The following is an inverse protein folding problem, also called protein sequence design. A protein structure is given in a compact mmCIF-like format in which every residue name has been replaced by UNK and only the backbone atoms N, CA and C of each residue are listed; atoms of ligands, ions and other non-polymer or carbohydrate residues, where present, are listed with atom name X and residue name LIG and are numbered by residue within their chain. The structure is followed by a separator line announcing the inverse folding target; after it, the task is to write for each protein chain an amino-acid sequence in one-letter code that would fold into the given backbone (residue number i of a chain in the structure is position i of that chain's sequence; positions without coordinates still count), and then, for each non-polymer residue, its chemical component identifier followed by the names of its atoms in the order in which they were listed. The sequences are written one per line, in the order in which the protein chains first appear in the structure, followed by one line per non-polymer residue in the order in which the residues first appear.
data_IF_071803951434
#
_entry.id   IF_071803951434
#
_cell.length_a   1.000
_cell.length_b   1.000
_cell.length_c   1.000
_cell.angle_alpha   90.00
_cell.angle_beta   90.00
_cell.angle_gamma   90.00
#
_symmetry.space_group_name_H-M   'P 1'
#
loop_
_entity.id
_entity.type
_entity.pdbx_description
1 polymer ?
#
# COMPACT_ATOMS: atom_id res chain seq x y z
N UNK A 1 36.59 22.58 7.13
CA UNK A 1 35.73 22.28 8.70
C UNK A 1 36.78 22.76 9.71
N UNK A 2 37.86 22.55 10.04
CA UNK A 2 38.64 22.75 11.39
C UNK A 2 38.91 23.97 11.46
N UNK A 3 38.77 25.14 10.22
CA UNK A 3 39.50 26.79 10.49
C UNK A 3 38.36 27.04 10.92
N UNK A 4 37.17 26.92 10.95
CA UNK A 4 35.62 27.60 11.37
C UNK A 4 35.01 27.28 12.64
N UNK A 5 35.14 26.12 13.21
CA UNK A 5 34.63 25.74 14.70
C UNK A 5 35.89 26.39 15.60
N UNK A 6 36.91 26.56 15.06
CA UNK A 6 37.59 27.26 16.11
C UNK A 6 37.78 28.62 16.24
N UNK A 7 37.22 29.59 15.20
CA UNK A 7 37.01 30.80 15.77
C UNK A 7 35.33 30.92 15.97
N UNK A 8 34.94 30.41 16.42
CA UNK A 8 33.72 30.36 17.38
C UNK A 8 33.63 29.68 18.58
N UNK A 9 34.90 28.86 18.93
CA UNK A 9 35.18 28.35 20.27
C UNK A 9 34.51 26.90 20.75
N UNK A 10 33.78 27.04 19.02
CA UNK A 10 32.99 25.84 19.31
C UNK A 10 33.86 24.19 19.43
N UNK A 11 33.59 23.58 20.33
CA UNK A 11 34.61 22.41 20.85
C UNK A 11 34.17 21.49 19.46
N UNK A 12 34.80 19.70 20.02
CA UNK A 12 34.62 18.35 18.88
C UNK A 12 33.52 18.24 18.76
N UNK A 13 31.99 18.59 17.93
CA UNK A 13 30.99 18.60 18.08
C UNK A 13 30.91 16.96 17.18
N UNK A 14 29.83 16.32 17.16
CA UNK A 14 29.59 15.12 16.06
C UNK A 14 28.99 16.17 14.44
N UNK A 15 29.24 15.37 13.95
CA UNK A 15 28.70 15.58 12.49
C UNK A 15 27.16 16.08 12.60
N UNK A 16 26.83 15.02 13.33
CA UNK A 16 25.22 14.81 13.46
C UNK A 16 24.66 16.30 14.16
N UNK A 17 25.25 16.92 15.36
CA UNK A 17 24.91 18.39 16.04
C UNK A 17 25.09 19.36 15.25
N UNK A 18 26.09 19.33 14.35
CA UNK A 18 26.22 20.08 12.96
C UNK A 18 25.28 20.79 12.24
N UNK A 19 24.79 19.14 12.07
CA UNK A 19 23.64 19.11 11.11
C UNK A 19 22.37 19.56 11.96
N UNK A 20 21.85 19.32 13.03
CA UNK A 20 20.90 19.75 13.98
C UNK A 20 21.13 21.41 14.02
N UNK A 21 22.49 21.82 14.46
CA UNK A 21 22.71 22.91 14.70
C UNK A 21 21.94 23.82 12.88
N UNK A 22 22.47 23.27 12.27
CA UNK A 22 22.09 24.09 10.86
C UNK A 22 20.66 23.66 10.50
N UNK A 23 20.15 23.10 10.87
CA UNK A 23 18.56 22.55 10.81
C UNK A 23 17.67 23.55 11.77
N UNK A 24 18.49 24.20 12.88
CA UNK A 24 17.96 25.50 13.50
C UNK A 24 18.14 26.65 12.99
N UNK A 25 19.47 26.84 12.67
CA UNK A 25 19.64 27.90 11.88
C UNK A 25 19.24 28.34 10.58
N UNK A 26 18.81 27.01 9.82
CA UNK A 26 17.38 27.33 8.50
C UNK A 26 16.11 28.24 8.92
N UNK A 27 15.63 27.22 10.05
CA UNK A 27 14.29 27.30 10.51
C UNK A 27 14.40 28.96 10.55
N UNK A 28 15.39 29.40 11.76
CA UNK A 28 15.45 30.62 11.83
C UNK A 28 15.45 31.49 11.04
N UNK A 29 16.48 31.27 9.75
CA UNK A 29 16.43 32.14 8.82
C UNK A 29 15.02 32.41 8.14
N UNK A 30 14.22 30.84 8.02
CA UNK A 30 12.91 30.86 7.28
C UNK A 30 12.42 31.96 7.68
N UNK A 31 11.92 32.01 9.14
CA UNK A 31 11.43 33.47 9.86
C UNK A 31 11.96 34.79 9.68
N UNK A 32 13.24 34.78 9.35
CA UNK A 32 13.88 35.82 9.33
C UNK A 32 14.00 36.60 7.98
N UNK A 33 13.37 35.59 6.74
CA UNK A 33 13.50 36.02 5.34
C UNK A 33 11.64 36.16 4.98
N UNK A 34 10.51 35.66 5.86
CA UNK A 34 9.19 35.95 5.36
C UNK A 34 9.20 37.31 5.51
N UNK A 35 9.95 38.68 5.63
CA UNK A 35 9.81 39.86 5.24
C UNK A 35 10.04 40.76 3.61
N UNK A 36 10.40 40.17 2.51
CA UNK A 36 10.62 40.47 1.43
C UNK A 36 10.51 39.59 0.37
N UNK A 37 9.65 40.00 -0.77
CA UNK A 37 9.33 39.53 -1.61
C UNK A 37 10.13 39.93 -3.17
N UNK A 38 10.72 38.67 -3.83
CA UNK A 38 11.69 39.25 -4.68
C UNK A 38 11.27 37.99 -5.86
N UNK A 39 10.84 38.65 -6.79
CA UNK A 39 11.04 37.64 -8.14
C UNK A 39 12.31 37.59 -8.96
N UNK A 40 12.59 36.79 -9.34
CA UNK A 40 13.51 36.79 -10.74
C UNK A 40 12.64 35.56 -11.46
N UNK A 41 12.40 36.48 -12.72
CA UNK A 41 12.66 36.53 -14.22
C UNK A 41 13.44 35.68 -14.87
N UNK A 42 12.88 35.49 -15.94
CA UNK A 42 13.43 34.31 -16.97
C UNK A 42 15.07 34.86 -17.77
N UNK A 43 15.69 33.54 -18.09
CA UNK A 43 16.45 34.30 -19.37
C UNK A 43 16.98 32.71 -20.25
N UNK A 44 17.08 33.09 -21.43
CA UNK A 44 16.97 31.40 -22.75
C UNK A 44 18.85 31.17 -22.57
N UNK A 45 18.87 30.32 -23.32
CA UNK A 45 20.20 29.78 -23.68
C UNK A 45 20.47 28.31 -24.47
N UNK A 46 20.31 28.52 -25.80
CA UNK A 46 20.06 27.28 -26.54
C UNK A 46 20.92 26.78 -27.10
N UNK A 47 21.73 25.51 -27.12
CA UNK A 47 22.43 24.63 -28.29
C UNK A 47 22.38 23.58 -28.58
N UNK A 48 22.18 23.36 -29.66
CA UNK A 48 22.36 21.59 -30.83
C UNK A 48 23.73 22.25 -31.81
N UNK A 49 23.36 20.91 -32.51
CA UNK A 49 23.23 19.63 -32.85
C UNK A 49 24.27 18.74 -32.63
N UNK A 50 24.19 17.41 -33.22
CA UNK A 50 23.33 16.73 -34.27
C UNK A 50 23.28 15.25 -34.60
N UNK A 51 22.80 15.17 -35.63
CA UNK A 51 22.72 13.09 -35.71
C UNK A 51 23.42 12.95 -37.96
N UNK A 52 23.53 11.63 -37.41
CA UNK A 52 23.19 11.20 -38.10
C UNK A 52 23.13 9.39 -37.97
N UNK A 53 21.76 8.77 -38.14
CA UNK A 53 21.48 7.18 -38.28
C UNK A 53 21.75 6.97 -39.78
N UNK A 54 21.74 5.46 -40.00
CA UNK A 54 21.10 4.57 -40.79
C UNK A 54 20.85 2.98 -40.76
N UNK A 55 19.55 2.59 -40.34
CA UNK A 55 19.14 0.80 -40.91
C UNK A 55 19.76 0.13 -39.85
N UNK A 56 19.17 -1.08 -40.49
CA UNK A 56 18.32 -1.87 -40.57
C UNK A 56 18.40 -3.52 -41.24
N UNK A 57 17.06 -4.18 -40.32
CA UNK A 57 16.73 -5.59 -40.80
C UNK A 57 17.67 -7.07 -40.68
N UNK A 58 17.56 -8.31 -40.22
CA UNK A 58 15.69 -8.49 -39.71
C UNK A 58 16.53 -10.46 -39.20
N UNK A 59 15.58 -10.97 -38.84
CA UNK A 59 15.60 -12.48 -38.94
C UNK A 59 16.28 -13.44 -37.93
N UNK A 60 15.29 -13.70 -36.72
CA UNK A 60 15.13 -15.11 -36.35
C UNK A 60 15.80 -16.40 -36.47
N UNK A 61 15.84 -17.06 -35.35
CA UNK A 61 16.17 -18.25 -35.47
C UNK A 61 15.25 -18.86 -34.01
N UNK A 62 14.53 -19.86 -33.62
CA UNK A 62 14.26 -20.87 -32.86
C UNK A 62 15.08 -21.96 -32.70
N UNK A 63 15.52 -22.82 -31.85
CA UNK A 63 14.81 -23.93 -31.19
C UNK A 63 14.06 -24.61 -29.83
N UNK A 64 13.25 -25.50 -30.00
CA UNK A 64 12.67 -26.17 -28.97
C UNK A 64 12.79 -27.59 -28.20
N UNK A 65 13.08 -27.89 -26.97
CA UNK A 65 13.20 -28.96 -26.53
C UNK A 65 12.94 -28.80 -25.00
N UNK A 66 13.14 -29.47 -23.61
CA UNK A 66 11.79 -31.03 -23.79
C UNK A 66 11.66 -30.75 -22.41
N UNK A 67 10.90 -32.35 -21.84
CA UNK A 67 9.94 -32.66 -20.66
C UNK A 67 10.37 -33.77 -20.31
N UNK A 68 10.00 -34.67 -18.86
CA UNK A 68 10.20 -34.01 -17.69
C UNK A 68 10.19 -34.17 -16.38
N UNK A 69 9.91 -34.81 -15.08
CA UNK A 69 9.16 -34.79 -14.27
C UNK A 69 9.65 -34.52 -12.61
N UNK A 70 8.61 -34.13 -11.98
CA UNK A 70 8.32 -34.45 -10.57
C UNK A 70 9.10 -35.11 -9.98
N UNK A 71 9.35 -34.92 -8.76
CA UNK A 71 9.38 -35.58 -7.40
C UNK A 71 8.88 -35.15 -6.25
N UNK A 72 7.49 -36.10 -5.81
CA UNK A 72 6.75 -36.12 -4.24
C UNK A 72 7.22 -36.34 -3.40
N UNK A 73 7.30 -35.89 -2.16
CA UNK A 73 6.72 -36.67 -0.67
C UNK A 73 5.46 -36.42 0.23
N UNK A 74 5.39 -37.74 0.83
CA UNK A 74 4.23 -37.42 1.53
C UNK A 74 5.23 -37.88 3.17
N UNK A 75 4.80 -36.99 3.99
CA UNK A 75 4.51 -36.87 5.78
C UNK A 75 3.86 -36.69 6.16
N UNK A 76 3.13 -37.76 7.34
CA UNK A 76 2.42 -37.76 8.41
C UNK A 76 2.25 -37.28 9.57
N UNK A 77 1.34 -36.48 10.16
CA UNK A 77 1.68 -36.20 11.44
C UNK A 77 0.29 -35.21 12.12
N UNK A 78 -0.37 -36.26 13.05
CA UNK A 78 -1.77 -35.68 13.67
C UNK A 78 -1.15 -34.89 14.64
N UNK A 79 -1.98 -33.72 14.75
CA UNK A 79 -2.04 -33.21 15.79
C UNK A 79 -3.58 -31.84 16.48
N UNK A 80 -4.29 -32.22 16.95
CA UNK A 80 -5.69 -31.11 16.99
C UNK A 80 -5.04 -30.26 17.83
N UNK A 81 -5.33 -29.04 17.52
CA UNK A 81 -4.95 -27.93 19.30
C UNK A 81 -6.07 -26.54 18.65
N UNK A 82 -7.23 -26.95 18.95
CA UNK A 82 -8.25 -25.47 18.85
C UNK A 82 -7.95 -24.68 19.59
N UNK A 83 -7.14 -23.22 18.90
CA UNK A 83 -7.79 -22.12 19.59
C UNK A 83 -8.96 -21.78 20.00
N UNK A 84 -9.18 -21.11 21.37
CA UNK A 84 -10.42 -20.26 21.44
C UNK A 84 -10.79 -18.77 20.68
N UNK A 85 -11.62 -18.95 20.27
CA UNK A 85 -12.41 -17.72 19.81
C UNK A 85 -12.97 -17.22 20.91
N UNK A 86 -13.13 -15.62 20.54
CA UNK A 86 -13.63 -15.62 22.12
C UNK A 86 -15.09 -14.40 21.33
N UNK A 87 -16.54 -15.02 21.22
CA UNK A 87 -17.01 -14.40 20.69
C UNK A 87 -17.55 -13.54 21.10
N UNK A 88 -18.02 -12.24 20.93
CA UNK A 88 -19.04 -11.35 21.48
C UNK A 88 -20.20 -11.27 20.57
N UNK A 89 -21.43 -11.94 21.28
CA UNK A 89 -22.53 -12.11 20.81
C UNK A 89 -23.34 -10.74 21.64
N UNK A 90 -23.53 -9.40 20.75
CA UNK A 90 -24.55 -8.52 21.38
C UNK A 90 -25.93 -9.40 21.08
N UNK A 91 -26.79 -9.50 22.13
CA UNK A 91 -27.89 -10.24 22.28
C UNK A 91 -29.13 -8.96 22.71
N UNK A 92 -29.82 -8.50 21.80
CA UNK A 92 -30.67 -7.79 21.89
C UNK A 92 -32.16 -8.36 21.41
N UNK A 93 -32.74 -9.29 22.38
CA UNK A 93 -33.90 -10.23 21.66
C UNK A 93 -35.51 -8.39 22.47
N UNK A 94 -36.43 -8.76 21.89
CA UNK A 94 -37.75 -8.65 22.30
C UNK A 94 -38.03 -6.99 21.72
N UNK A 95 -38.95 -7.18 20.67
CA UNK A 95 -39.38 -5.80 19.99
C UNK A 95 -39.99 -4.73 21.34
N UNK A 96 -40.30 -3.27 20.77
CA UNK A 96 -40.80 -2.35 20.52
C UNK A 96 -41.21 -1.70 20.18
N UNK A 97 -41.62 -1.05 19.43
CA UNK A 97 -41.81 0.00 18.24
C UNK A 97 -41.61 2.18 18.69
N UNK A 98 -40.84 2.43 18.86
CA UNK A 98 -40.92 4.10 18.74
C UNK A 98 -39.86 4.23 17.95
N UNK A 99 -40.43 5.87 17.51
CA UNK A 99 -39.84 6.58 16.71
C UNK A 99 -37.87 7.11 16.66
N UNK A 100 -37.80 7.20 15.64
CA UNK A 100 -36.32 8.19 14.88
C UNK A 100 -35.28 8.36 16.18
N UNK A 101 -34.18 7.40 15.90
CA UNK A 101 -32.46 7.92 15.69
C UNK A 101 -32.31 7.94 14.28
N UNK A 102 -31.75 8.56 13.40
CA UNK A 102 -31.05 8.97 12.44
C UNK A 102 -29.78 7.62 12.78
N UNK A 103 -29.61 6.59 12.26
CA UNK A 103 -28.78 5.61 11.71
C UNK A 103 -27.26 6.30 11.77
N UNK A 104 -26.57 6.35 13.05
CA UNK A 104 -25.37 7.24 12.99
C UNK A 104 -24.38 6.39 11.91
N UNK A 105 -23.91 7.00 10.84
CA UNK A 105 -23.16 6.31 9.65
C UNK A 105 -22.15 5.52 10.34
N UNK A 106 -21.97 4.63 10.29
CA UNK A 106 -20.45 3.53 10.70
C UNK A 106 -19.43 4.93 10.30
N UNK A 107 -18.63 5.22 11.28
CA UNK A 107 -17.53 6.41 11.17
C UNK A 107 -16.72 5.72 10.29
N UNK A 108 -16.17 4.64 9.76
CA UNK A 108 -15.97 3.40 8.85
C UNK A 108 -16.27 3.49 7.63
N UNK A 109 -17.61 4.10 7.16
CA UNK A 109 -18.08 4.26 5.84
C UNK A 109 -18.03 5.08 5.06
N UNK A 110 -17.25 6.74 5.49
CA UNK A 110 -17.56 7.63 4.83
C UNK A 110 -15.79 8.18 3.91
N UNK A 111 -16.09 7.26 3.02
CA UNK A 111 -15.21 7.61 1.93
C UNK A 111 -13.86 6.35 1.42
N UNK A 112 -15.00 5.42 1.23
CA UNK A 112 -14.90 4.43 0.45
C UNK A 112 -15.49 3.74 -0.82
N UNK A 113 -14.71 4.15 -2.04
CA UNK A 113 -15.79 3.93 -3.35
C UNK A 113 -16.21 2.20 -3.57
N UNK A 114 -17.69 2.54 -3.90
CA UNK A 114 -17.36 1.54 -4.68
C UNK A 114 -16.97 1.34 -6.06
N UNK A 115 -16.46 0.16 -7.22
CA UNK A 115 -15.87 0.22 -8.27
C UNK A 115 -16.63 0.99 -9.65
N UNK A 116 -17.73 0.42 -9.70
CA UNK A 116 -19.09 1.16 -10.13
C UNK A 116 -19.10 2.67 -10.26
N UNK A 117 -18.55 3.13 -8.94
CA UNK A 117 -18.85 4.72 -8.38
C UNK A 117 -17.17 5.79 -8.70
N UNK A 118 -16.53 4.74 -9.52
CA UNK A 118 -14.97 4.86 -9.57
C UNK A 118 -15.04 5.53 -11.09
N UNK A 119 -15.35 6.74 -11.73
CA UNK A 119 -15.43 7.19 -13.13
C UNK A 119 -13.73 7.45 -13.08
N UNK A 120 -13.22 6.82 -13.87
CA UNK A 120 -11.60 6.51 -14.38
C UNK A 120 -10.82 7.87 -15.01
N UNK A 121 -11.58 8.73 -15.52
CA UNK A 121 -11.39 10.57 -15.77
C UNK A 121 -11.07 11.09 -14.66
N UNK A 122 -12.08 10.90 -13.26
CA UNK A 122 -11.48 11.70 -12.26
C UNK A 122 -10.50 10.94 -11.67
N UNK A 123 -10.12 10.29 -11.31
CA UNK A 123 -8.80 9.58 -11.26
C UNK A 123 -7.58 10.49 -11.27
N UNK A 124 -7.32 10.88 -10.13
CA UNK A 124 -5.17 11.90 -10.63
C UNK A 124 -4.48 11.70 -9.42
N UNK A 125 -3.40 11.87 -9.02
CA UNK A 125 -2.33 12.09 -8.80
C UNK A 125 -1.99 13.36 -7.86
N UNK A 126 -1.25 13.84 -6.97
CA UNK A 126 -0.53 14.74 -6.55
C UNK A 126 0.18 14.68 -5.28
N UNK A 127 1.63 15.49 -5.13
CA UNK A 127 2.13 15.33 -4.32
C UNK A 127 1.53 16.12 -3.35
N UNK A 128 2.01 15.34 -1.95
CA UNK A 128 1.39 15.81 -0.48
C UNK A 128 2.56 15.86 0.39
N UNK A 129 2.75 16.93 0.91
CA UNK A 129 3.84 16.91 1.95
C UNK A 129 3.70 15.59 2.91
N UNK A 130 5.21 15.37 3.73
CA UNK A 130 5.45 14.02 3.84
C UNK A 130 6.27 13.98 5.30
N UNK A 131 6.63 13.39 5.87
CA UNK A 131 7.55 13.23 7.07
C UNK A 131 8.87 14.24 6.94
N UNK A 132 9.50 14.93 7.24
CA UNK A 132 10.65 15.61 7.47
C UNK A 132 10.79 16.28 6.15
N UNK A 133 9.99 16.86 6.00
CA UNK A 133 10.06 17.81 4.86
C UNK A 133 10.01 17.41 2.96
N UNK A 134 9.80 16.05 3.30
CA UNK A 134 10.11 14.97 1.80
C UNK A 134 8.40 15.12 1.12
N UNK A 135 8.32 14.69 0.42
CA UNK A 135 7.06 14.90 -0.44
C UNK A 135 6.34 13.24 -0.53
N UNK A 136 5.27 12.69 -0.51
CA UNK A 136 4.87 11.66 -1.11
C UNK A 136 3.87 12.04 -2.40
N UNK A 137 3.55 11.07 -3.38
CA UNK A 137 2.69 10.54 -3.99
C UNK A 137 1.05 10.12 -3.42
N UNK A 138 -0.25 11.11 -3.64
CA UNK A 138 -1.63 10.90 -2.92
C UNK A 138 -2.34 10.02 -4.31
N UNK A 139 -2.73 9.68 -4.40
CA UNK A 139 -3.86 9.36 -5.42
C UNK A 139 -5.06 9.72 -4.45
N UNK A 140 -5.80 10.20 -5.39
CA UNK A 140 -7.26 11.19 -5.36
C UNK A 140 -8.10 10.76 -6.85
N UNK A 141 -9.35 10.55 -6.23
CA UNK A 141 -10.70 10.99 -6.89
C UNK A 141 -11.50 12.11 -6.74
N UNK A 142 -12.05 12.92 -7.69
CA UNK A 142 -12.86 13.60 -7.07
C UNK A 142 -11.86 14.43 -6.32
N UNK A 143 -10.72 14.53 -6.14
CA UNK A 143 -9.93 15.37 -5.25
C UNK A 143 -9.71 15.34 -3.90
N UNK A 144 -10.57 14.02 -3.53
CA UNK A 144 -10.62 13.36 -2.47
C UNK A 144 -9.35 12.25 -2.05
N UNK A 145 -8.84 11.90 -0.83
CA UNK A 145 -7.87 10.56 -1.21
C UNK A 145 -8.80 9.33 -1.75
N UNK A 146 -8.36 8.63 -2.91
CA UNK A 146 -8.72 7.24 -3.11
C UNK A 146 -8.99 5.93 -2.35
N UNK A 147 -10.11 5.90 -1.94
CA UNK A 147 -10.46 4.34 -1.13
C UNK A 147 -11.10 3.92 -1.74
N UNK A 148 -10.80 2.58 -1.81
CA UNK A 148 -11.60 1.57 -2.50
C UNK A 148 -12.69 0.60 -1.65
N UNK A 149 -14.07 0.16 -1.66
CA UNK A 149 -14.31 -1.09 -1.66
C UNK A 149 -14.53 -2.09 -2.68
N UNK A 150 -13.90 -3.17 -1.85
CA UNK A 150 -14.25 -4.30 -3.43
C UNK A 150 -14.81 -5.99 -2.58
N UNK A 151 -16.19 -5.97 -3.05
CA UNK A 151 -16.63 -7.30 -2.59
C UNK A 151 -16.07 -8.36 -3.34
N UNK A 152 -16.51 -9.86 -2.57
CA UNK A 152 -16.44 -10.89 -3.02
C UNK A 152 -15.14 -11.25 -3.75
N UNK A 153 -13.50 -10.33 -3.18
CA UNK A 153 -12.62 -10.72 -3.75
C UNK A 153 -12.13 -11.97 -3.39
N UNK A 154 -12.00 -13.21 -4.59
CA UNK A 154 -11.51 -14.43 -4.37
C UNK A 154 -10.23 -14.39 -3.54
N UNK A 155 -9.99 -15.12 -3.11
CA UNK A 155 -8.17 -15.33 -2.26
C UNK A 155 -7.79 -16.73 -2.93
N UNK A 156 -6.39 -15.96 -3.58
CA UNK A 156 -5.56 -17.09 -4.56
C UNK A 156 -4.56 -17.61 -3.52
N UNK A 157 -3.84 -16.69 -2.90
CA UNK A 157 -2.61 -16.96 -1.96
C UNK A 157 -2.82 -16.60 -0.44
N UNK A 158 -2.83 -17.12 0.42
CA UNK A 158 -3.07 -16.39 2.14
C UNK A 158 -2.19 -15.82 2.60
N UNK A 159 -2.41 -14.96 3.85
CA UNK A 159 -1.72 -14.42 4.48
C UNK A 159 -0.62 -15.11 4.86
N UNK A 160 0.67 -14.61 5.30
CA UNK A 160 1.60 -15.52 5.96
C UNK A 160 3.04 -14.82 6.15
N UNK A 161 3.87 -14.81 7.57
CA UNK A 161 4.44 -14.41 7.93
C UNK A 161 6.14 -14.22 7.17
N UNK A 162 6.12 -14.62 6.38
CA UNK A 162 7.53 -15.24 5.74
C UNK A 162 8.36 -13.82 5.50
N UNK A 163 7.95 -12.72 5.06
CA UNK A 163 8.38 -11.76 4.85
C UNK A 163 8.36 -10.97 5.96
N UNK A 164 9.38 -10.27 6.51
CA UNK A 164 10.05 -9.33 7.44
C UNK A 164 10.01 -7.66 7.43
N UNK A 165 10.02 -6.81 7.96
CA UNK A 165 9.88 -5.46 7.78
C UNK A 165 11.26 -5.27 8.39
N UNK A 166 11.77 -3.88 8.44
CA UNK A 166 13.62 -3.19 8.70
C UNK A 166 13.31 -3.36 10.28
N UNK A 167 12.68 -3.96 10.96
CA UNK A 167 12.02 -4.17 12.44
C UNK A 167 11.85 -5.52 12.89
N UNK A 168 11.91 -6.08 11.54
CA UNK A 168 11.86 -7.55 11.98
C UNK A 168 10.84 -8.28 12.33
N UNK A 169 9.74 -7.77 11.74
CA UNK A 169 8.49 -7.73 12.66
C UNK A 169 7.58 -8.19 10.74
N UNK A 170 6.41 -9.41 10.54
CA UNK A 170 5.85 -10.27 9.67
C UNK A 170 5.12 -9.04 9.00
N UNK A 171 5.47 -8.99 7.76
CA UNK A 171 4.43 -7.80 6.70
C UNK A 171 3.85 -9.03 5.68
N UNK A 172 2.60 -8.96 6.44
CA UNK A 172 2.04 -9.66 6.48
C UNK A 172 0.47 -8.93 4.94
N UNK A 173 0.63 -9.84 3.85
CA UNK A 173 -0.33 -9.36 2.55
C UNK A 173 -0.63 -11.08 1.81
N UNK A 174 -1.47 -11.06 1.56
CA UNK A 174 -2.43 -11.91 0.79
C UNK A 174 -2.66 -11.21 -0.72
N UNK A 175 -3.16 -12.52 -1.50
CA UNK A 175 -3.30 -11.65 -2.75
C UNK A 175 -4.34 -12.83 -3.73
N UNK A 176 -5.08 -11.79 -3.93
CA UNK A 176 -6.66 -11.88 -4.52
C UNK A 176 -6.61 -11.88 -5.99
N UNK A 177 -7.84 -12.98 -6.42
CA UNK A 177 -8.58 -12.42 -8.08
C UNK A 177 -8.40 -10.87 -8.30
N UNK A 178 -8.12 -10.27 -8.84
CA UNK A 178 -8.80 -8.88 -10.05
C UNK A 178 -9.98 -8.69 -10.67
N UNK A 179 -11.21 -7.90 -10.32
CA UNK A 179 -11.99 -8.31 -11.72
C UNK A 179 -11.59 -7.30 -12.77
N UNK A 180 -12.13 -7.08 -13.97
CA UNK A 180 -12.12 -6.18 -14.79
C UNK A 180 -12.04 -4.83 -14.42
N UNK A 181 -12.81 -4.56 -13.69
CA UNK A 181 -12.91 -3.21 -13.19
C UNK A 181 -12.53 -3.06 -12.10
N UNK A 182 -11.77 -3.80 -11.20
CA UNK A 182 -10.89 -3.25 -10.45
C UNK A 182 -8.67 -3.39 -11.07
N UNK A 183 -9.25 -3.94 -12.46
CA UNK A 183 -7.90 -4.11 -12.89
C UNK A 183 -7.83 -2.55 -13.64
N UNK A 184 -8.60 -2.12 -14.41
CA UNK A 184 -8.51 -0.78 -14.96
C UNK A 184 -8.76 0.38 -14.00
N UNK A 185 -9.68 0.42 -12.80
CA UNK A 185 -9.38 1.46 -11.73
C UNK A 185 -7.60 1.60 -11.31
N UNK A 186 -7.36 0.39 -10.76
CA UNK A 186 -5.55 0.54 -10.73
C UNK A 186 -4.72 0.76 -11.69
N UNK A 187 -5.25 -0.15 -12.85
CA UNK A 187 -4.01 0.91 -14.35
C UNK A 187 -4.39 2.26 -14.88
N UNK A 188 -5.50 3.15 -14.05
CA UNK A 188 -5.42 4.48 -14.17
C UNK A 188 -5.11 5.01 -13.16
N UNK A 189 -4.54 4.31 -11.53
CA UNK A 189 -3.96 4.53 -10.68
C UNK A 189 -2.41 4.41 -11.00
N UNK A 190 -1.93 3.49 -11.32
CA UNK A 190 -0.58 3.14 -11.77
C UNK A 190 -0.24 4.23 -12.89
N UNK A 191 -0.90 4.97 -14.03
CA UNK A 191 -0.62 5.97 -14.88
C UNK A 191 -0.58 7.13 -14.25
N UNK A 192 -1.51 7.48 -13.89
CA UNK A 192 -1.61 8.84 -13.07
C UNK A 192 -0.31 9.23 -11.51
N UNK A 193 -0.21 8.17 -10.94
CA UNK A 193 1.29 8.23 -10.32
C UNK A 193 2.31 8.05 -11.22
N UNK A 194 2.66 7.20 -12.24
CA UNK A 194 3.77 7.51 -12.66
C UNK A 194 4.32 8.36 -13.23
N UNK A 195 3.31 9.71 -14.00
CA UNK A 195 3.22 10.89 -14.78
C UNK A 195 4.14 11.64 -13.49
N UNK A 196 3.49 11.62 -12.12
CA UNK A 196 3.82 12.56 -10.87
C UNK A 196 5.19 11.79 -10.61
N UNK A 197 5.54 10.77 -10.67
CA UNK A 197 6.90 10.08 -9.91
C UNK A 197 7.50 10.26 -11.32
N UNK A 198 7.48 10.46 -12.69
CA UNK A 198 8.53 10.82 -13.50
C UNK A 198 9.04 12.31 -13.78
N UNK A 199 7.81 12.97 -13.13
CA UNK A 199 7.84 14.39 -12.93
C UNK A 199 9.07 15.34 -11.87
N UNK A 200 8.87 14.09 -11.45
CA UNK A 200 9.83 14.22 -10.24
C UNK A 200 11.49 14.16 -10.21
N UNK A 201 12.08 13.64 -11.59
CA UNK A 201 13.55 12.68 -11.42
C UNK A 201 13.49 12.08 -10.79
N UNK A 202 13.08 11.36 -10.36
CA UNK A 202 13.45 10.09 -9.32
C UNK A 202 14.07 8.86 -9.89
N UNK A 203 15.02 8.14 -9.20
CA UNK A 203 15.99 7.72 -9.83
C UNK A 203 15.81 6.10 -9.28
N UNK A 204 14.25 5.94 -9.10
CA UNK A 204 14.18 4.72 -9.08
C UNK A 204 13.49 3.80 -9.91
N UNK A 205 13.22 2.70 -10.14
CA UNK A 205 12.08 2.11 -11.33
C UNK A 205 10.63 2.07 -11.25
N UNK A 206 9.89 2.71 -11.62
CA UNK A 206 8.29 2.21 -11.38
C UNK A 206 7.91 0.93 -11.29
N UNK A 207 7.47 0.25 -10.62
CA UNK A 207 6.88 -0.96 -10.86
C UNK A 207 4.91 -1.01 -10.48
N UNK A 208 4.78 -1.35 -11.84
CA UNK A 208 3.33 -1.33 -11.51
C UNK A 208 2.71 -2.06 -10.77
N UNK A 209 1.44 -1.60 -10.34
CA UNK A 209 0.49 -2.72 -9.02
C UNK A 209 0.52 -3.87 -9.81
N UNK A 210 0.31 -3.97 -10.80
CA UNK A 210 -0.41 -5.35 -11.39
C UNK A 210 0.78 -6.17 -12.29
N UNK A 211 1.32 -7.33 -11.61
CA UNK A 211 2.38 -7.80 -12.56
C UNK A 211 1.98 -8.44 -13.69
N UNK A 212 2.59 -7.84 -14.67
CA UNK A 212 2.05 -8.44 -15.93
C UNK A 212 3.30 -10.03 -16.05
N UNK A 213 2.72 -10.90 -15.52
CA UNK A 213 3.18 -12.10 -14.90
C UNK A 213 2.35 -12.76 -16.36
N UNK A 214 3.29 -13.15 -17.54
CA UNK A 214 2.88 -14.31 -18.88
C UNK A 214 1.52 -15.11 -18.53
N UNK A 215 1.91 -16.16 -17.32
CA UNK A 215 0.98 -17.40 -16.43
C UNK A 215 0.07 -17.06 -16.30
N UNK A 216 -0.46 -15.91 -15.44
CA UNK A 216 -1.62 -14.92 -15.17
C UNK A 216 -2.52 -14.02 -15.68
N UNK A 217 -2.26 -13.80 -17.38
CA UNK A 217 -2.65 -13.13 -18.05
C UNK A 217 -4.66 -13.34 -17.97
N UNK A 218 -4.86 -14.38 -17.75
CA UNK A 218 -6.35 -14.80 -18.08
C UNK A 218 -6.43 -14.23 -16.25
N UNK A 219 -5.79 -14.22 -15.98
CA UNK A 219 -6.49 -14.31 -14.15
C UNK A 219 -5.62 -13.10 -13.61
N UNK A 220 -5.82 -11.62 -13.49
CA UNK A 220 -5.00 -10.36 -13.01
C UNK A 220 -5.19 -11.10 -11.56
N UNK A 221 -4.12 -10.52 -10.94
CA UNK A 221 -4.01 -10.72 -9.30
C UNK A 221 -3.42 -8.94 -8.78
N UNK A 222 -4.14 -9.29 -7.44
CA UNK A 222 -3.72 -7.81 -6.73
C UNK A 222 -3.44 -8.53 -5.38
N UNK A 223 -2.14 -8.10 -4.75
CA UNK A 223 -1.55 -8.09 -3.51
C UNK A 223 -2.40 -6.77 -2.50
N UNK A 224 -2.78 -7.44 -1.20
CA UNK A 224 -3.63 -6.62 -0.50
C UNK A 224 -2.68 -6.28 0.88
N UNK A 225 -2.39 -5.92 1.13
CA UNK A 225 -1.01 -5.32 2.56
C UNK A 225 -2.23 -5.22 3.61
N UNK A 226 -1.69 -6.22 4.72
CA UNK A 226 -2.48 -5.86 5.79
C UNK A 226 -1.35 -4.91 7.24
N UNK A 227 -1.73 -3.88 7.28
CA UNK A 227 -0.96 -3.18 8.45
C UNK A 227 -1.00 -3.58 9.52
N UNK A 228 1.07 -3.29 10.08
CA UNK A 228 0.82 -3.85 11.32
C UNK A 228 1.22 -2.48 12.45
N UNK A 229 1.02 -2.27 13.54
CA UNK A 229 1.47 -1.48 14.43
C UNK A 229 1.90 -2.51 15.48
N UNK A 230 3.03 -1.53 15.60
CA UNK A 230 4.37 -2.14 16.97
C UNK A 230 3.67 -0.93 17.99
N UNK A 231 3.61 -1.90 19.26
CA UNK A 231 3.67 -0.77 20.40
C UNK A 231 4.41 -1.91 21.41
N UNK A 232 5.25 -0.77 21.75
CA UNK A 232 6.60 -1.69 22.64
C UNK A 232 7.12 -2.88 21.99
N UNK A 233 6.97 -3.75 22.41
CA UNK A 233 7.18 -4.93 22.12
C UNK A 233 5.97 -6.22 21.57
N UNK A 234 4.76 -5.45 21.80
CA UNK A 234 3.15 -5.98 21.20
C UNK A 234 3.27 -5.67 19.45
N UNK A 235 3.07 -6.51 18.55
CA UNK A 235 2.42 -6.57 17.33
C UNK A 235 1.38 -6.31 17.39
N UNK A 236 0.37 -5.26 16.85
CA UNK A 236 -1.33 -5.51 16.64
C UNK A 236 -1.59 -5.49 15.42
N UNK A 237 -2.90 -5.93 14.88
CA UNK A 237 -3.62 -5.54 13.68
C UNK A 237 -3.77 -3.98 13.58
N UNK A 238 -3.51 -3.03 12.56
CA UNK A 238 -3.69 -1.89 12.02
C UNK A 238 -5.20 -2.08 11.35
N UNK A 239 -6.07 -3.24 11.24
CA UNK A 239 -7.05 -3.51 10.52
C UNK A 239 -8.05 -3.55 11.61
N UNK A 240 -9.46 -3.42 11.09
CA UNK A 240 -10.37 -3.88 11.68
C UNK A 240 -10.75 -5.41 10.90
N UNK A 241 -10.99 -6.16 11.50
CA UNK A 241 -11.05 -7.94 10.67
C UNK A 241 -11.88 -8.30 11.17
N UNK A 242 -12.89 -8.75 9.86
CA UNK A 242 -14.50 -9.28 10.63
C UNK A 242 -14.84 -10.96 10.23
N UNK A 243 -15.32 -11.27 10.27
CA UNK A 243 -16.31 -12.57 9.81
C UNK A 243 -17.41 -12.46 9.47
N UNK A 244 -17.79 -13.01 8.10
CA UNK A 244 -19.37 -13.18 7.63
C UNK A 244 -19.59 -14.74 7.83
N UNK A 245 -20.74 -14.73 8.47
CA UNK A 245 -21.32 -16.30 7.86
C UNK A 245 -22.19 -16.46 6.96
N UNK A 246 -22.69 -17.32 6.95
CA UNK A 246 -23.59 -17.84 5.76
C UNK A 246 -25.19 -17.56 5.64
N UNK A 247 -25.34 -16.56 7.13
CA UNK A 247 -26.62 -16.39 7.27
C UNK A 247 -26.56 -14.58 7.12
N UNK A 248 -25.08 -14.28 6.58
CA UNK A 248 -24.74 -12.88 5.98
C UNK A 248 -23.99 -12.22 7.37
N UNK A 249 -24.64 -12.61 8.96
CA UNK A 249 -24.36 -11.71 10.05
C UNK A 249 -22.92 -11.89 10.15
N UNK A 250 -22.33 -10.25 9.89
CA UNK A 250 -21.00 -9.71 9.92
C UNK A 250 -20.78 -9.52 11.72
N UNK A 251 -19.59 -10.19 11.72
CA UNK A 251 -19.09 -10.18 13.35
C UNK A 251 -17.32 -9.88 13.37
N UNK A 252 -16.95 -9.07 14.23
CA UNK A 252 -15.71 -8.37 14.43
C UNK A 252 -15.24 -9.30 15.25
N UNK A 253 -13.75 -9.55 14.63
CA UNK A 253 -13.05 -11.04 15.44
C UNK A 253 -11.62 -9.67 16.11
N UNK A 254 -11.53 -10.74 17.24
CA UNK A 254 -10.68 -9.67 18.22
C UNK A 254 -9.67 -10.67 18.44
N UNK A 255 -8.14 -10.38 18.24
CA UNK A 255 -6.79 -11.39 18.17
C UNK A 255 -6.05 -11.15 19.24
N UNK A 256 -6.44 -11.94 20.26
CA UNK A 256 -5.65 -12.18 21.97
C UNK A 256 -4.09 -11.84 21.71
N UNK A 257 -3.58 -11.85 20.27
CA UNK A 257 -2.20 -11.36 19.97
C UNK A 257 -2.01 -11.21 18.59
N UNK A 258 -1.41 -10.73 18.05
CA UNK A 258 -0.76 -11.15 16.63
C UNK A 258 -0.32 -12.57 16.36
N UNK A 259 -1.20 -13.29 15.52
CA UNK A 259 -0.85 -14.11 14.98
C UNK A 259 -0.98 -14.69 13.48
N UNK A 260 0.05 -14.55 12.91
CA UNK A 260 0.07 -14.63 11.37
C UNK A 260 -0.22 -16.30 10.76
N UNK A 261 -0.47 -17.05 11.14
CA UNK A 261 -0.77 -18.62 11.37
C UNK A 261 -2.08 -18.47 10.96
N UNK A 262 -2.68 -17.93 12.28
CA UNK A 262 -3.73 -17.81 12.55
C UNK A 262 -4.95 -17.05 10.89
N UNK A 263 -4.37 -15.94 10.40
CA UNK A 263 -5.15 -14.95 9.86
C UNK A 263 -4.78 -15.65 8.51
N UNK A 264 -3.67 -16.37 8.41
CA UNK A 264 -3.15 -16.98 6.61
C UNK A 264 -4.30 -18.06 7.12
N UNK A 265 -4.85 -19.18 7.81
CA UNK A 265 -5.64 -20.15 7.78
C UNK A 265 -7.21 -19.59 7.34
N UNK A 266 -7.36 -18.04 8.12
CA UNK A 266 -8.89 -17.44 7.82
C UNK A 266 -8.66 -17.47 6.40
N UNK A 267 -7.66 -16.59 6.35
CA UNK A 267 -7.43 -16.05 4.11
C UNK A 267 -7.10 -17.03 3.70
N UNK A 268 -7.05 -18.92 3.83
CA UNK A 268 -5.99 -19.60 3.10
C UNK A 268 -6.73 -19.28 1.31
N UNK A 269 -6.19 -20.06 0.68
CA UNK A 269 -6.98 -20.09 -0.97
C UNK A 269 -8.25 -20.50 -1.50
N UNK A 270 -9.07 -19.87 -2.27
CA UNK A 270 -10.22 -20.33 -2.17
C UNK A 270 -11.21 -19.52 -1.41
N UNK A 271 -11.28 -18.82 -0.29
CA UNK A 271 -12.00 -18.13 0.38
C UNK A 271 -12.09 -16.69 -0.02
N UNK A 272 -13.64 -16.35 -0.19
CA UNK A 272 -13.56 -14.96 -0.70
C UNK A 272 -13.90 -13.98 0.64
N UNK A 273 -13.49 -12.84 0.51
CA UNK A 273 -13.12 -11.64 1.31
C UNK A 273 -14.11 -10.05 0.42
N UNK A 274 -14.66 -9.39 1.88
CA UNK A 274 -14.96 -8.07 1.11
C UNK A 274 -13.33 -7.03 1.62
N UNK A 275 -13.25 -6.40 1.00
CA UNK A 275 -11.68 -5.77 1.26
C UNK A 275 -11.91 -4.05 1.35
N UNK A 276 -11.81 -3.55 2.04
CA UNK A 276 -12.00 -1.97 2.20
C UNK A 276 -10.36 -1.47 2.10
N UNK A 277 -9.72 -0.79 1.60
CA UNK A 277 -7.94 -0.16 1.30
C UNK A 277 -8.05 1.01 0.54
N UNK A 278 -6.73 2.20 1.10
CA UNK A 278 -6.22 3.03 0.74
C UNK A 278 -5.19 2.86 -0.55
N UNK A 279 -4.98 3.34 -1.48
CA UNK A 279 -3.87 3.35 -2.36
C UNK A 279 -2.42 3.93 -2.10
N UNK A 280 -1.69 3.86 -1.50
CA UNK A 280 -0.37 4.22 -1.12
C UNK A 280 1.26 4.23 -1.76
N UNK A 281 1.25 5.38 -2.30
CA UNK A 281 2.71 4.99 -2.80
C UNK A 281 4.18 4.66 -1.79
N UNK A 282 5.18 3.53 -2.49
CA UNK A 282 6.16 3.61 -1.30
C UNK A 282 7.50 3.38 -2.62
N UNK A 283 8.35 3.52 -1.82
CA UNK A 283 9.68 2.96 -2.12
C UNK A 283 10.25 1.85 -1.37
N UNK A 284 11.56 0.93 -2.23
CA UNK A 284 12.11 -0.08 -1.60
C UNK A 284 12.74 -0.75 -2.65
N UNK A 285 14.19 -0.82 -2.26
CA UNK A 285 15.28 -1.27 -2.83
C UNK A 285 15.64 -0.91 -4.63
N UNK A 286 15.05 0.60 -4.49
CA UNK A 286 15.29 1.05 -6.10
C UNK A 286 14.23 1.35 -6.31
N UNK A 287 13.60 0.56 -6.26
CA UNK A 287 11.86 0.85 -6.81
C UNK A 287 10.96 1.37 -6.27
N UNK A 288 9.87 2.03 -6.88
CA UNK A 288 8.51 2.71 -6.46
C UNK A 288 7.56 1.86 -7.08
N UNK A 289 6.52 2.21 -6.37
CA UNK A 289 5.45 1.02 -6.61
C UNK A 289 3.89 1.72 -5.74
N UNK A 290 2.84 1.38 -6.44
CA UNK A 290 1.57 1.60 -5.66
C UNK A 290 1.44 0.30 -4.63
N UNK A 291 0.63 0.34 -3.53
CA UNK A 291 0.54 -0.41 -2.26
C UNK A 291 -0.59 -0.33 -2.16
N UNK A 292 -1.96 -1.52 -1.80
CA UNK A 292 -3.48 -1.60 -1.35
C UNK A 292 -3.01 -1.88 0.04
N UNK A 293 -3.84 -0.97 0.92
CA UNK A 293 -3.58 -1.01 2.47
C UNK A 293 -4.61 -1.27 2.44
N UNK A 294 -5.09 -2.28 3.46
CA UNK A 294 -6.09 -2.75 3.94
C UNK A 294 -6.69 -2.21 5.15
N UNK A 295 -7.45 -1.66 5.24
CA UNK A 295 -8.60 -1.01 6.44
C UNK A 295 -8.94 -1.85 7.28
N UNK A 296 -10.31 -2.31 6.56
CA UNK A 296 -11.60 -2.96 6.94
C UNK A 296 -11.70 -4.48 6.29
N UNK A 297 -11.43 -5.59 6.37
CA UNK A 297 -11.47 -7.10 5.91
C UNK A 297 -12.41 -7.40 6.33
N UNK A 298 -13.80 -7.94 5.36
CA UNK A 298 -14.39 -9.20 6.09
C UNK A 298 -14.39 -10.36 5.52
N UNK A 299 -14.47 -11.44 6.18
CA UNK A 299 -13.97 -12.75 5.19
C UNK A 299 -15.23 -13.66 5.57
N UNK A 300 -15.34 -14.08 4.61
CA UNK A 300 -16.66 -14.76 4.18
C UNK A 300 -16.11 -16.27 4.96
N UNK A 301 -17.48 -16.35 5.59
CA UNK A 301 -16.91 -18.45 6.37
C UNK A 301 -17.29 -19.44 4.93
N UNK A 302 -16.91 -20.37 5.64
CA UNK A 302 -17.45 -21.61 4.30
C UNK A 302 -18.91 -22.15 5.28
#
# INVERSE_FOLDING_TARGET
MATLANYFEIGVQSLDDVRMNLEVVKYCATVLFLGSPISPSSDDGQSSPEQPSPNMHTLSSSPTSENVPNLSLAGVGNSEHHPRISLLTHHTGGANADMSNPVQPDPFNMGFLALDEVSLTSINASLVPYYRGTQRIKLLHENVGLQLFCPCLRVRFGANGKFLDQGGWPRLSFVVDASPSLFEILNACDNAAKTIFEDCGSSSEWKPILGRNYYYINNPTVRLHIPTVVNDNIALYAVEIHQKDSSGTVQKLVFSKFDAAELGNLTRGGIFVDAFFSLDTYGYQKNASIRLVVKKLVIHSD
#
